data_IF_609231643790
#
_entry.id   IF_609231643790
#
_cell.length_a   1.000
_cell.length_b   1.000
_cell.length_c   1.000
_cell.angle_alpha   90.00
_cell.angle_beta   90.00
_cell.angle_gamma   90.00
#
_symmetry.space_group_name_H-M   'P 1'
#
loop_
_entity.id
_entity.type
_entity.pdbx_description
1 polymer ?
#
# COMPACT_ATOMS: atom_id res chain seq x y z
N UNK A 1 -9.02 46.02 15.79
CA UNK A 1 -8.75 44.89 15.07
C UNK A 1 -9.19 45.12 13.81
N UNK A 2 -8.28 44.96 12.68
CA UNK A 2 -8.62 46.26 11.62
C UNK A 2 -8.24 44.83 10.25
N UNK A 3 -9.62 45.26 9.63
CA UNK A 3 -9.60 43.98 8.05
C UNK A 3 -8.38 43.53 7.85
N UNK A 4 -7.44 44.81 7.77
CA UNK A 4 -5.93 44.23 7.44
C UNK A 4 -5.10 43.65 7.82
N UNK A 5 -5.32 43.11 9.17
CA UNK A 5 -4.63 42.53 9.70
C UNK A 5 -5.41 41.00 9.44
N UNK A 6 -5.79 40.55 9.33
CA UNK A 6 -6.56 39.51 8.33
C UNK A 6 -6.19 38.82 7.24
N UNK A 7 -5.52 40.19 6.33
CA UNK A 7 -5.37 40.18 4.89
C UNK A 7 -4.18 39.71 5.14
N UNK A 8 -3.15 40.62 6.30
CA UNK A 8 -1.62 39.71 5.87
C UNK A 8 -1.70 38.35 6.78
N UNK A 9 -2.22 38.24 7.80
CA UNK A 9 -2.04 36.74 8.63
C UNK A 9 -2.71 35.64 7.35
N UNK A 10 -3.68 35.97 6.22
CA UNK A 10 -4.13 35.09 5.16
C UNK A 10 -2.89 34.66 4.14
N UNK A 11 -2.44 36.23 3.71
CA UNK A 11 -1.35 36.61 2.98
C UNK A 11 0.25 35.60 3.31
N UNK A 12 0.29 35.46 4.63
CA UNK A 12 1.27 35.13 5.02
C UNK A 12 1.27 33.61 5.82
N UNK A 13 0.20 32.78 5.81
CA UNK A 13 -0.15 31.30 5.62
C UNK A 13 -0.65 31.25 4.79
N UNK A 14 -0.89 31.73 3.47
CA UNK A 14 -0.60 31.34 2.16
C UNK A 14 0.62 31.63 1.26
N UNK A 15 1.32 32.57 2.22
CA UNK A 15 3.11 32.30 1.68
C UNK A 15 3.56 30.93 2.17
N UNK A 16 3.46 30.39 3.39
CA UNK A 16 3.87 29.77 4.57
C UNK A 16 3.47 28.46 3.69
N UNK A 17 2.22 28.48 3.05
CA UNK A 17 1.55 27.31 2.34
C UNK A 17 2.48 26.93 1.49
N UNK A 18 2.90 27.81 0.40
CA UNK A 18 3.63 27.92 -0.78
C UNK A 18 4.93 27.66 -0.93
N UNK A 19 5.61 28.45 0.48
CA UNK A 19 7.21 27.93 0.94
C UNK A 19 7.11 26.07 1.28
N UNK A 20 6.22 25.86 1.81
CA UNK A 20 6.09 24.14 2.03
C UNK A 20 5.85 23.17 0.54
N UNK A 21 5.16 24.46 -0.69
CA UNK A 21 5.11 23.28 -1.51
C UNK A 21 6.06 23.51 -1.93
N UNK A 22 6.82 24.38 -2.28
CA UNK A 22 8.10 25.05 -3.18
C UNK A 22 9.43 24.04 -3.02
N UNK A 23 9.40 22.64 -2.10
CA UNK A 23 10.00 21.66 -2.30
C UNK A 23 9.64 20.45 -2.95
N UNK A 24 8.30 20.57 -3.47
CA UNK A 24 7.79 19.64 -4.47
C UNK A 24 8.05 19.63 -5.83
N UNK A 25 9.59 19.80 -6.06
CA UNK A 25 10.08 19.81 -7.71
C UNK A 25 11.33 18.31 -7.67
N UNK A 26 11.06 17.64 -6.71
CA UNK A 26 11.60 16.38 -6.86
C UNK A 26 10.53 15.68 -8.04
N UNK A 27 10.93 16.09 -9.62
CA UNK A 27 10.19 14.75 -10.38
C UNK A 27 10.49 13.76 -10.12
N UNK A 28 9.47 12.63 -10.38
CA UNK A 28 9.72 11.69 -10.67
C UNK A 28 10.30 11.02 -11.91
N UNK A 29 11.32 11.08 -12.30
CA UNK A 29 11.98 11.33 -13.58
C UNK A 29 11.81 9.74 -14.39
N UNK A 30 11.72 8.49 -13.76
CA UNK A 30 11.19 7.61 -14.08
C UNK A 30 11.12 6.33 -12.54
N UNK A 31 11.07 5.30 -12.99
CA UNK A 31 11.73 3.69 -11.90
C UNK A 31 13.00 3.58 -12.30
N UNK A 32 13.40 3.05 -11.60
CA UNK A 32 14.74 2.66 -11.68
C UNK A 32 14.88 0.79 -10.74
N UNK A 33 15.52 0.04 -11.54
CA UNK A 33 15.77 -1.36 -10.99
C UNK A 33 16.62 -1.38 -9.77
N UNK A 34 15.39 -1.88 -8.78
CA UNK A 34 16.05 -2.24 -7.51
C UNK A 34 17.37 -3.36 -7.54
N UNK A 35 18.55 -2.79 -7.20
CA UNK A 35 19.74 -3.56 -7.25
C UNK A 35 20.30 -4.81 -5.90
N UNK A 36 19.17 -4.57 -4.76
CA UNK A 36 19.31 -4.91 -3.46
C UNK A 36 17.64 -4.84 -2.75
N UNK A 37 16.93 -5.88 -2.22
CA UNK A 37 15.94 -5.66 -1.57
C UNK A 37 15.36 -4.21 -0.65
N UNK A 38 14.20 -4.24 -1.28
CA UNK A 38 13.27 -3.07 -0.28
C UNK A 38 12.68 -4.06 0.92
N UNK A 39 14.04 -4.07 2.33
CA UNK A 39 13.23 -4.41 3.44
C UNK A 39 12.10 -4.17 3.91
N UNK A 40 11.22 -3.58 3.90
CA UNK A 40 10.13 -2.94 3.64
C UNK A 40 8.66 -3.57 2.84
N UNK A 41 9.38 -3.86 1.88
CA UNK A 41 8.33 -4.50 0.70
C UNK A 41 7.85 -6.14 1.29
N UNK A 42 6.41 -6.11 0.46
CA UNK A 42 5.93 -7.70 0.71
C UNK A 42 5.16 -7.77 -0.68
N UNK A 43 5.28 -8.69 -1.25
CA UNK A 43 4.58 -9.19 -2.13
C UNK A 43 3.15 -10.16 -1.35
N UNK A 44 2.24 -9.43 -1.92
CA UNK A 44 0.73 -10.42 -1.56
C UNK A 44 0.60 -11.44 -2.91
N UNK A 45 0.47 -12.56 -2.43
CA UNK A 45 0.08 -13.58 -3.82
C UNK A 45 -1.03 -14.31 -3.27
N UNK A 46 -1.93 -15.20 -4.33
CA UNK A 46 -2.79 -15.71 -4.11
C UNK A 46 -2.60 -17.07 -4.93
N UNK A 47 -3.22 -18.11 -3.88
CA UNK A 47 -3.16 -19.12 -4.60
C UNK A 47 -4.34 -19.79 -5.17
N UNK A 48 -4.56 -19.94 -6.97
CA UNK A 48 -6.09 -20.44 -7.00
C UNK A 48 -6.09 -22.22 -6.84
N UNK A 49 -7.32 -22.82 -7.15
CA UNK A 49 -7.76 -23.88 -7.13
C UNK A 49 -6.82 -25.09 -7.58
N UNK A 50 -6.34 -24.65 -8.55
CA UNK A 50 -5.13 -25.25 -9.06
C UNK A 50 -3.98 -25.63 -8.81
N UNK A 51 -3.77 -24.51 -7.45
CA UNK A 51 -1.74 -24.26 -6.80
C UNK A 51 -1.56 -23.57 -7.67
N UNK A 52 -1.84 -23.12 -8.74
CA UNK A 52 -1.19 -21.64 -9.42
C UNK A 52 -0.50 -20.29 -8.37
N UNK A 53 0.48 -20.25 -8.16
CA UNK A 53 0.26 -18.91 -7.23
C UNK A 53 0.36 -17.83 -8.47
N UNK A 54 -0.24 -16.50 -7.80
CA UNK A 54 -0.42 -15.28 -8.29
C UNK A 54 -0.57 -14.23 -7.40
N UNK A 55 0.44 -13.30 -8.38
CA UNK A 55 0.74 -12.14 -7.83
C UNK A 55 -0.56 -11.33 -7.94
N UNK A 56 -0.88 -10.75 -6.64
CA UNK A 56 -2.05 -9.90 -6.35
C UNK A 56 -1.84 -8.40 -6.18
N UNK A 57 -0.63 -8.46 -5.16
CA UNK A 57 -0.40 -6.53 -4.90
C UNK A 57 0.75 -7.12 -4.25
N UNK A 58 1.19 -5.34 -3.48
CA UNK A 58 2.54 -4.96 -3.38
C UNK A 58 1.67 -4.54 -1.82
N UNK A 59 2.67 -4.96 -0.67
CA UNK A 59 2.16 -4.82 0.36
C UNK A 59 3.42 -4.15 1.18
N UNK A 60 3.53 -3.12 2.88
CA UNK A 60 4.44 -2.70 3.34
C UNK A 60 4.65 -3.64 4.90
N UNK A 61 5.46 -4.43 4.95
CA UNK A 61 6.05 -4.51 6.23
C UNK A 61 5.45 -3.59 7.45
N UNK A 62 4.31 -3.61 8.45
CA UNK A 62 3.86 -2.41 9.76
C UNK A 62 4.86 -2.94 10.63
N UNK A 63 4.52 -3.99 10.61
CA UNK A 63 5.22 -5.43 12.14
C UNK A 63 6.15 -6.11 11.76
N UNK A 64 6.66 -7.47 12.36
CA UNK A 64 7.17 -8.50 12.40
C UNK A 64 6.30 -9.47 11.91
N UNK A 65 4.84 -9.35 12.08
CA UNK A 65 3.69 -10.07 11.68
C UNK A 65 2.85 -9.70 11.52
N UNK A 66 2.45 -8.21 10.95
CA UNK A 66 1.59 -7.94 9.72
C UNK A 66 2.42 -6.99 9.05
N UNK A 67 1.25 -6.97 7.90
CA UNK A 67 1.46 -6.25 6.28
C UNK A 67 -0.06 -5.31 6.36
N UNK A 68 0.46 -4.23 5.95
CA UNK A 68 -0.37 -3.10 5.36
C UNK A 68 -0.02 -3.41 3.70
N UNK A 69 -2.03 -3.21 3.65
CA UNK A 69 -1.90 -4.05 1.71
C UNK A 69 -3.47 -2.82 1.58
N UNK A 70 -3.85 -3.01 0.34
CA UNK A 70 -5.18 -1.77 0.57
C UNK A 70 -6.29 -3.11 0.08
N UNK A 71 -7.33 -2.39 0.71
CA UNK A 71 -8.44 -3.80 1.18
C UNK A 71 -8.81 -4.51 -0.58
N UNK A 72 -9.40 -3.53 -1.30
CA UNK A 72 -9.53 -4.61 -2.78
C UNK A 72 -8.56 -5.11 -3.24
N UNK A 73 -7.16 -5.31 -2.70
CA UNK A 73 -6.46 -6.55 -2.78
C UNK A 73 -6.88 -7.68 -2.40
N UNK A 74 -7.79 -8.08 -1.33
CA UNK A 74 -8.22 -9.14 -1.07
C UNK A 74 -9.62 -9.69 -1.62
N UNK A 75 -9.79 -9.17 -2.49
CA UNK A 75 -10.72 -9.30 -3.30
C UNK A 75 -10.46 -9.71 -5.11
N UNK A 76 -11.29 -10.55 -5.83
CA UNK A 76 -10.74 -11.14 -7.08
C UNK A 76 -11.82 -10.78 -7.57
N UNK A 77 -12.23 -10.28 -8.70
CA UNK A 77 -13.50 -10.26 -9.79
C UNK A 77 -15.03 -9.87 -8.60
N UNK A 78 -14.55 -9.36 -7.82
CA UNK A 78 -15.50 -8.52 -6.54
C UNK A 78 -15.55 -9.53 -5.42
N UNK A 79 -15.38 -10.63 -5.61
CA UNK A 79 -15.21 -11.91 -4.53
C UNK A 79 -13.90 -12.11 -3.07
N UNK A 80 -14.79 -12.07 -2.13
CA UNK A 80 -13.05 -11.84 -0.99
C UNK A 80 -12.65 -13.22 -1.40
N UNK A 81 -11.05 -12.87 -1.49
CA UNK A 81 -10.57 -14.20 -1.04
C UNK A 81 -10.23 -14.65 0.11
N UNK A 82 -10.31 -16.35 0.46
CA UNK A 82 -10.45 -16.72 2.25
C UNK A 82 -8.81 -16.44 2.42
N UNK A 83 -8.42 -16.07 3.38
CA UNK A 83 -7.78 -16.22 4.03
C UNK A 83 -6.12 -17.20 3.57
N UNK A 84 -7.18 -18.44 3.73
CA UNK A 84 -5.84 -19.80 3.14
C UNK A 84 -4.92 -19.88 2.46
N UNK A 85 -5.84 -19.24 1.24
CA UNK A 85 -5.51 -18.09 -0.28
C UNK A 85 -4.10 -17.90 -0.07
N UNK A 86 -4.31 -16.87 -0.15
CA UNK A 86 -3.53 -15.62 0.71
C UNK A 86 -2.18 -15.95 1.27
N UNK A 87 -1.27 -15.48 0.30
CA UNK A 87 0.20 -15.55 0.77
C UNK A 87 1.06 -14.63 0.69
N UNK A 88 1.99 -14.04 2.02
CA UNK A 88 3.11 -13.04 1.50
C UNK A 88 4.44 -13.49 1.50
N UNK A 89 5.09 -13.11 0.63
CA UNK A 89 6.79 -12.74 0.50
C UNK A 89 6.95 -11.60 1.00
N UNK A 90 7.92 -11.90 1.85
CA UNK A 90 9.05 -10.63 2.23
C UNK A 90 10.40 -10.79 1.73
N UNK A 91 11.57 -9.90 1.62
CA UNK A 91 12.79 -10.07 1.41
C UNK A 91 12.94 -10.04 -0.38
N UNK A 92 12.13 -10.46 -1.14
CA UNK A 92 12.21 -10.33 -2.28
C UNK A 92 12.48 -9.04 -3.09
N UNK A 93 13.23 -9.05 -4.04
CA UNK A 93 12.97 -7.96 -4.94
C UNK A 93 12.78 -8.21 -6.36
N UNK A 94 12.53 -9.69 -6.87
CA UNK A 94 12.22 -9.67 -8.16
C UNK A 94 10.70 -10.76 -8.06
N UNK A 95 9.81 -9.78 -8.40
CA UNK A 95 8.86 -10.77 -8.01
C UNK A 95 8.54 -12.51 -8.94
N UNK A 96 9.16 -11.76 -10.24
CA UNK A 96 9.25 -12.89 -10.98
C UNK A 96 10.21 -14.28 -11.08
N UNK A 97 10.94 -14.53 -10.83
CA UNK A 97 12.19 -15.34 -9.84
C UNK A 97 11.28 -16.11 -8.82
N UNK A 98 10.78 -15.54 -7.72
CA UNK A 98 9.99 -16.19 -7.05
C UNK A 98 10.99 -16.59 -5.52
N UNK A 99 12.31 -16.01 -5.38
CA UNK A 99 13.12 -16.47 -4.43
C UNK A 99 12.76 -16.18 -3.43
N UNK A 100 11.84 -15.97 -2.18
CA UNK A 100 11.18 -15.31 -1.15
C UNK A 100 12.83 -15.72 -0.05
N UNK A 101 12.90 -14.91 0.18
CA UNK A 101 14.05 -14.71 1.68
C UNK A 101 12.68 -15.60 2.73
N UNK A 102 11.54 -14.93 2.78
CA UNK A 102 10.42 -15.86 3.73
C UNK A 102 9.37 -15.78 2.90
N UNK A 103 8.52 -16.82 2.59
CA UNK A 103 7.25 -17.00 2.64
C UNK A 103 6.32 -17.60 3.38
N UNK A 104 5.40 -17.21 3.77
CA UNK A 104 4.47 -17.32 5.16
C UNK A 104 2.56 -17.10 4.22
N UNK A 105 1.53 -18.19 4.67
CA UNK A 105 0.55 -18.33 4.62
C UNK A 105 -0.26 -17.28 5.58
N UNK A 106 -1.37 -16.62 5.55
CA UNK A 106 -1.71 -15.51 5.51
C UNK A 106 -2.85 -16.74 6.98
N UNK A 107 -2.85 -16.13 8.36
CA UNK A 107 -3.72 -16.15 9.85
C UNK A 107 -4.45 -15.80 9.70
N UNK A 108 -4.85 -14.28 9.48
CA UNK A 108 -5.91 -13.69 9.41
C UNK A 108 -6.04 -12.18 8.73
N UNK A 109 -7.11 -11.64 8.12
CA UNK A 109 -7.43 -10.76 7.59
C UNK A 109 -8.51 -9.58 8.23
N UNK A 110 -7.31 -8.06 8.49
CA UNK A 110 -8.41 -7.55 8.93
C UNK A 110 -8.85 -6.37 7.96
N UNK A 111 -9.79 -5.73 7.73
CA UNK A 111 -9.96 -5.04 6.59
C UNK A 111 -11.12 -3.82 6.95
N UNK A 112 -11.08 -3.34 6.63
CA UNK A 112 -12.01 -1.98 6.56
C UNK A 112 -13.52 -2.55 6.07
N UNK A 113 -14.55 -1.62 6.46
CA UNK A 113 -15.80 -1.98 5.92
C UNK A 113 -16.26 -2.12 4.70
N UNK A 114 -16.62 -2.94 3.96
CA UNK A 114 -16.88 -3.42 2.44
C UNK A 114 -17.27 -2.75 1.52
N UNK A 115 -16.89 -1.82 0.31
CA UNK A 115 -17.24 -0.67 -0.53
C UNK A 115 -18.51 -0.28 -0.46
N UNK A 116 -19.37 0.71 -0.32
CA UNK A 116 -20.59 0.54 -0.99
C UNK A 116 -20.31 0.94 -2.79
N UNK A 117 -21.43 0.83 -3.13
CA UNK A 117 -21.68 1.10 -4.80
C UNK A 117 -20.22 1.08 -5.31
N UNK A 118 -19.38 0.52 -5.15
CA UNK A 118 -17.92 0.23 -5.72
C UNK A 118 -17.28 1.10 -5.54
N UNK A 119 -17.11 2.47 -4.23
CA UNK A 119 -16.16 3.01 -4.09
C UNK A 119 -15.88 2.50 -2.75
N UNK A 120 -14.15 2.77 -2.46
CA UNK A 120 -14.02 2.12 -1.45
C UNK A 120 -13.17 2.94 -0.37
N UNK A 121 -13.70 4.13 0.24
CA UNK A 121 -13.84 5.37 1.21
C UNK A 121 -12.33 5.16 2.25
N UNK A 122 -12.11 3.65 2.33
CA UNK A 122 -11.01 2.90 3.47
C UNK A 122 -10.99 1.93 2.78
N UNK A 123 -9.70 1.96 1.48
CA UNK A 123 -8.72 1.03 0.81
C UNK A 123 -7.56 0.82 1.73
N UNK A 124 -7.74 0.11 2.70
CA UNK A 124 -6.80 -0.02 3.82
C UNK A 124 -7.13 -1.87 3.83
N UNK A 125 -6.38 -2.71 4.47
CA UNK A 125 -6.54 -3.89 5.32
C UNK A 125 -5.00 -3.99 5.54
N UNK A 126 -5.13 -5.34 6.49
CA UNK A 126 -3.82 -5.56 7.55
C UNK A 126 -4.12 -7.11 7.18
N UNK A 127 -2.96 -7.92 6.46
CA UNK A 127 -2.48 -9.38 6.83
C UNK A 127 -2.01 -9.50 8.17
N UNK A 128 -2.29 -10.49 8.80
CA UNK A 128 -1.10 -11.09 9.67
C UNK A 128 -1.23 -12.67 9.89
#
# INVERSE_FOLDING_TARGET
>A
MDESDYFFANIFRFFVFLANVQEYLLTITNGSIVTEGFHHSAYVLYSNDKNEILYLCTGSIVKENAIMVSDHCLFLRGKEIASENIFVMVGSYDAKKGVPHIASRTSRMTKSPPPTEGFWPDDLAIIL
#
